data_IF_633332525149
#
_entry.id   IF_633332525149
#
_cell.length_a   1.000
_cell.length_b   1.000
_cell.length_c   1.000
_cell.angle_alpha   90.00
_cell.angle_beta   90.00
_cell.angle_gamma   90.00
#
_symmetry.space_group_name_H-M   'P 1'
#
loop_
_entity.id
_entity.type
_entity.pdbx_description
1 polymer ?
#
# COMPACT_ATOMS: atom_id res chain seq x y z
N UNK A 1 6.49 -1.24 -30.13
CA UNK A 1 6.51 -1.69 -28.86
C UNK A 1 5.08 -0.68 -28.67
N UNK A 2 3.54 -1.33 -28.21
CA UNK A 2 2.60 -0.34 -27.97
C UNK A 2 2.38 0.09 -27.02
N UNK A 3 1.80 1.17 -26.42
CA UNK A 3 1.61 1.58 -25.10
C UNK A 3 0.19 0.74 -24.43
N UNK A 4 0.02 0.23 -23.30
CA UNK A 4 -0.79 -0.80 -22.70
C UNK A 4 -1.21 0.35 -22.28
N UNK A 5 -2.47 0.90 -22.22
CA UNK A 5 -3.78 0.78 -21.66
C UNK A 5 -4.44 -0.25 -20.80
N UNK A 6 -4.54 0.05 -19.17
CA UNK A 6 -5.00 -0.56 -18.59
C UNK A 6 -5.97 -0.41 -17.90
N UNK A 7 -7.17 -0.81 -17.38
CA UNK A 7 -8.29 -0.59 -16.65
C UNK A 7 -8.06 -1.47 -15.17
N UNK A 8 -8.18 -0.76 -14.22
CA UNK A 8 -7.84 -0.93 -12.95
C UNK A 8 -9.08 -1.70 -12.02
N UNK A 9 -8.66 -2.98 -11.50
CA UNK A 9 -9.67 -3.41 -10.98
C UNK A 9 -10.11 -2.45 -9.49
N UNK A 10 -11.27 -1.72 -9.46
CA UNK A 10 -11.37 -1.30 -7.88
C UNK A 10 -11.60 -2.50 -7.15
N UNK A 11 -11.61 -1.42 -5.76
CA UNK A 11 -12.11 -2.39 -4.38
C UNK A 11 -12.71 -1.37 -3.16
N UNK A 12 -13.58 -2.18 -2.71
CA UNK A 12 -14.81 -1.25 -2.07
C UNK A 12 -14.59 -1.84 -0.27
N UNK A 13 -13.40 -0.93 0.44
CA UNK A 13 -13.50 -0.96 1.30
C UNK A 13 -13.97 -0.32 2.81
N UNK A 14 -14.16 -0.99 3.76
CA UNK A 14 -15.37 0.18 4.46
C UNK A 14 -14.64 1.52 5.17
N UNK A 15 -13.23 1.94 4.90
CA UNK A 15 -13.03 3.19 5.20
C UNK A 15 -12.53 3.72 3.94
N UNK A 16 -13.49 3.53 2.81
CA UNK A 16 -12.74 4.29 1.93
C UNK A 16 -13.64 5.21 0.98
N UNK A 17 -13.49 6.62 0.21
CA UNK A 17 -14.52 7.29 -0.14
C UNK A 17 -14.83 6.97 -1.66
N UNK A 18 -15.19 7.91 -2.20
CA UNK A 18 -15.50 8.06 -3.55
C UNK A 18 -14.67 8.97 -4.68
N UNK A 19 -13.90 9.54 -4.39
CA UNK A 19 -13.03 10.55 -4.97
C UNK A 19 -12.22 10.16 -5.84
N UNK A 20 -11.66 8.62 -5.97
CA UNK A 20 -11.34 7.67 -6.90
C UNK A 20 -11.95 7.83 -8.00
N UNK A 21 -13.69 7.98 -8.00
CA UNK A 21 -14.62 7.97 -9.19
C UNK A 21 -14.89 9.63 -9.65
N UNK A 22 -14.90 10.37 -8.28
CA UNK A 22 -15.55 11.70 -8.90
C UNK A 22 -14.17 12.62 -9.22
N UNK A 23 -12.98 12.16 -9.26
CA UNK A 23 -12.10 13.52 -9.51
C UNK A 23 -11.09 12.62 -10.20
N UNK A 24 -10.96 11.32 -10.62
CA UNK A 24 -9.97 10.55 -11.29
C UNK A 24 -10.91 9.37 -12.13
N UNK A 25 -12.35 10.03 -12.26
CA UNK A 25 -12.82 9.03 -12.92
C UNK A 25 -13.05 7.60 -13.13
N UNK A 26 -12.40 6.87 -12.40
CA UNK A 26 -12.54 5.57 -11.68
C UNK A 26 -13.59 4.69 -11.80
N UNK A 27 -14.23 3.98 -12.85
CA UNK A 27 -15.45 2.98 -13.14
C UNK A 27 -15.28 1.59 -12.21
N UNK A 28 -16.56 2.11 -11.10
CA UNK A 28 -16.70 0.30 -10.81
C UNK A 28 -18.53 0.50 -10.24
N UNK A 29 -18.67 -0.67 -10.36
CA UNK A 29 -20.59 -1.03 -9.75
C UNK A 29 -20.30 -1.01 -8.10
N UNK A 30 -19.36 -1.07 -7.73
CA UNK A 30 -19.67 -0.69 -6.10
C UNK A 30 -19.98 0.45 -5.10
N UNK A 31 -20.43 0.24 -4.69
CA UNK A 31 -20.96 1.65 -4.03
C UNK A 31 -19.92 2.75 -3.54
N UNK A 32 -18.64 2.47 -3.40
CA UNK A 32 -17.14 3.53 -3.23
C UNK A 32 -16.39 2.89 -3.70
N UNK A 33 -15.05 3.20 -3.92
CA UNK A 33 -14.26 2.87 -4.35
C UNK A 33 -12.94 3.69 -3.71
N UNK A 34 -12.42 2.37 -2.64
CA UNK A 34 -11.41 2.66 -1.80
C UNK A 34 -10.11 2.45 -2.39
N UNK A 35 -9.55 1.58 -3.13
CA UNK A 35 -8.74 1.23 -4.01
C UNK A 35 -8.60 1.10 -5.12
N UNK A 36 -7.73 1.35 -6.20
CA UNK A 36 -7.41 1.35 -7.50
C UNK A 36 -6.46 1.04 -8.02
N UNK A 37 -6.47 -0.48 -8.08
CA UNK A 37 -5.03 -1.23 -8.67
C UNK A 37 -4.75 -1.23 -9.91
N UNK A 38 -3.88 0.10 -10.31
CA UNK A 38 -3.46 1.07 -11.53
C UNK A 38 -2.39 -0.41 -12.47
N UNK A 39 -1.97 -0.67 -11.26
CA UNK A 39 -0.82 -1.90 -12.17
C UNK A 39 -0.81 -3.34 -11.23
N UNK A 40 -1.36 -3.97 -11.83
CA UNK A 40 -1.37 -5.38 -10.74
C UNK A 40 -1.57 -6.67 -12.00
N UNK A 41 -0.75 -7.64 -11.65
CA UNK A 41 -0.72 -8.89 -12.07
C UNK A 41 -1.15 -9.93 -10.48
N UNK A 42 -1.32 -9.24 -9.45
CA UNK A 42 -1.95 -10.14 -8.50
C UNK A 42 -3.48 -10.64 -8.13
N UNK A 43 -3.08 -12.22 -8.02
CA UNK A 43 -4.60 -12.96 -7.97
C UNK A 43 -5.74 -12.25 -7.55
N UNK A 44 -5.23 -11.53 -6.13
CA UNK A 44 -6.77 -10.73 -5.78
C UNK A 44 -7.65 -9.55 -6.39
N UNK A 45 -6.67 -9.46 -7.56
CA UNK A 45 -7.49 -8.01 -8.62
C UNK A 45 -5.99 -7.91 -9.80
N UNK A 46 -6.36 -8.35 -11.21
CA UNK A 46 -5.56 -7.87 -12.41
C UNK A 46 -6.20 -6.80 -12.94
N UNK A 47 -4.71 -6.27 -13.55
CA UNK A 47 -5.49 -5.00 -14.41
C UNK A 47 -6.07 -5.22 -15.78
N UNK A 48 -6.39 -5.26 -16.47
CA UNK A 48 -7.01 -5.81 -17.58
C UNK A 48 -6.49 -4.86 -18.75
N UNK A 49 -6.02 -5.53 -20.28
CA UNK A 49 -5.22 -4.80 -20.97
C UNK A 49 -6.99 -3.64 -21.64
N UNK A 50 -6.90 -2.76 -22.03
CA UNK A 50 -8.17 -1.59 -22.55
C UNK A 50 -7.50 -1.57 -23.90
N UNK A 51 -6.76 -1.66 -24.59
CA UNK A 51 -6.58 -1.49 -26.09
C UNK A 51 -5.66 -2.02 -26.73
N UNK A 52 -5.80 -2.14 -28.37
CA UNK A 52 -4.80 -2.55 -29.14
C UNK A 52 -5.28 -4.15 -29.59
N UNK A 53 -4.56 -5.09 -29.74
CA UNK A 53 -4.86 -6.33 -30.11
C UNK A 53 -4.61 -7.55 -29.19
N UNK A 54 -4.23 -7.24 -27.72
CA UNK A 54 -4.55 -7.78 -26.77
C UNK A 54 -5.97 -7.15 -25.88
N UNK A 55 -6.36 -6.39 -26.02
CA UNK A 55 -7.49 -5.79 -25.54
C UNK A 55 -8.17 -6.66 -24.47
N UNK A 56 -8.78 -6.94 -23.09
CA UNK A 56 -9.58 -7.41 -22.74
C UNK A 56 -8.58 -8.65 -22.22
N UNK A 57 -7.58 -9.24 -22.05
CA UNK A 57 -6.42 -9.78 -22.11
C UNK A 57 -5.95 -9.93 -20.68
N UNK A 58 -5.74 -10.40 -19.95
CA UNK A 58 -5.12 -9.87 -18.62
C UNK A 58 -3.74 -10.05 -18.75
N UNK A 59 -3.04 -8.18 -17.53
CA UNK A 59 -1.80 -8.10 -17.70
C UNK A 59 -0.86 -9.32 -17.34
N UNK A 60 -1.17 -10.07 -15.93
CA UNK A 60 -0.17 -11.36 -16.15
C UNK A 60 -0.73 -12.66 -17.18
N UNK A 61 -1.08 -12.79 -17.80
CA UNK A 61 -1.39 -13.25 -19.49
C UNK A 61 -0.52 -13.07 -20.08
N UNK A 62 -0.36 -11.49 -20.38
CA UNK A 62 0.45 -10.92 -21.37
C UNK A 62 1.87 -10.69 -21.01
N UNK A 63 1.87 -10.52 -19.50
CA UNK A 63 3.54 -10.88 -19.08
C UNK A 63 4.15 -12.20 -19.46
N UNK A 64 3.45 -13.32 -18.95
CA UNK A 64 3.89 -14.41 -19.36
C UNK A 64 3.80 -15.32 -21.03
N UNK A 65 3.19 -14.26 -22.28
CA UNK A 65 3.53 -14.68 -23.47
C UNK A 65 4.40 -13.71 -23.66
N UNK A 66 4.76 -12.66 -22.87
CA UNK A 66 5.61 -11.65 -23.95
C UNK A 66 6.85 -11.64 -22.81
N UNK A 67 7.64 -12.11 -22.17
CA UNK A 67 8.83 -12.51 -21.61
C UNK A 67 9.80 -10.92 -21.32
N UNK A 68 10.38 -10.56 -22.69
CA UNK A 68 10.86 -9.04 -22.83
C UNK A 68 10.26 -8.24 -22.47
N UNK A 69 8.73 -7.87 -22.19
CA UNK A 69 8.14 -6.73 -22.18
C UNK A 69 8.56 -6.07 -20.84
N UNK A 70 9.33 -6.81 -19.73
CA UNK A 70 9.58 -6.41 -18.30
C UNK A 70 10.85 -5.41 -18.32
N UNK A 71 11.63 -6.44 -19.29
CA UNK A 71 13.10 -5.91 -19.45
C UNK A 71 14.34 -7.46 -18.49
N UNK A 72 15.18 -6.87 -18.76
CA UNK A 72 16.03 -8.19 -18.18
C UNK A 72 16.45 -7.90 -16.82
N UNK A 73 16.31 -6.68 -16.19
CA UNK A 73 16.46 -6.50 -14.82
C UNK A 73 15.36 -7.02 -13.96
N UNK A 74 13.91 -7.45 -14.58
CA UNK A 74 12.82 -8.51 -13.83
C UNK A 74 13.18 -9.96 -14.13
N UNK A 75 14.29 -10.79 -14.76
CA UNK A 75 14.62 -12.06 -14.60
C UNK A 75 14.81 -12.63 -13.27
N UNK A 76 14.97 -11.85 -12.72
CA UNK A 76 15.63 -12.36 -11.12
C UNK A 76 13.91 -12.36 -10.57
N UNK A 77 13.16 -12.00 -10.62
CA UNK A 77 12.05 -12.40 -10.05
C UNK A 77 10.62 -13.48 -10.33
N UNK A 78 10.44 -14.37 -9.71
CA UNK A 78 9.85 -15.64 -9.56
C UNK A 78 8.18 -14.91 -10.34
N UNK A 79 7.65 -13.51 -9.79
CA UNK A 79 6.28 -13.56 -10.35
C UNK A 79 6.40 -11.52 -10.46
N UNK A 80 5.59 -11.09 -11.20
CA UNK A 80 5.52 -9.48 -11.56
C UNK A 80 5.71 -8.91 -9.96
N UNK A 81 6.99 -7.97 -9.82
CA UNK A 81 7.33 -7.65 -9.24
C UNK A 81 6.47 -6.70 -8.29
N UNK A 82 5.74 -6.34 -8.86
CA UNK A 82 5.29 -4.64 -8.67
C UNK A 82 3.42 -4.61 -8.42
N UNK A 83 3.17 -3.97 -7.23
CA UNK A 83 1.73 -3.80 -7.58
C UNK A 83 1.79 -1.86 -7.06
N UNK A 84 0.81 -1.44 -8.14
CA UNK A 84 0.61 0.42 -7.93
C UNK A 84 -1.06 0.51 -7.51
N UNK A 85 -1.35 1.73 -6.57
CA UNK A 85 -3.03 1.41 -6.44
C UNK A 85 -3.14 3.37 -6.07
N UNK A 86 -3.77 3.88 -6.63
CA UNK A 86 -4.32 4.72 -6.19
C UNK A 86 -5.50 4.58 -4.56
N UNK A 87 -5.42 4.73 -3.54
CA UNK A 87 -6.01 5.08 -2.10
C UNK A 87 -7.14 6.18 -2.34
N UNK A 88 -8.21 5.86 -1.70
CA UNK A 88 -8.88 6.99 -0.93
C UNK A 88 -9.27 6.63 0.33
N UNK A 89 -8.65 7.25 1.04
CA UNK A 89 -8.58 7.22 2.63
C UNK A 89 -9.83 8.19 3.35
N UNK A 90 -11.04 8.00 2.88
CA UNK A 90 -11.90 8.95 3.41
C UNK A 90 -12.47 8.61 5.19
N UNK A 91 -11.70 7.64 5.94
CA UNK A 91 -11.55 7.28 6.96
C UNK A 91 -10.22 6.61 7.27
N UNK A 92 -9.65 6.35 8.56
CA UNK A 92 -8.74 5.90 9.20
C UNK A 92 -8.73 4.24 8.42
N UNK A 93 -7.17 3.87 7.91
CA UNK A 93 -7.09 2.54 7.40
C UNK A 93 -6.69 1.81 8.76
N UNK A 94 -6.47 0.31 9.08
CA UNK A 94 -6.22 -0.06 10.15
C UNK A 94 -4.58 -0.21 10.30
N UNK A 95 -4.53 -0.02 11.70
CA UNK A 95 -3.16 -0.05 12.09
C UNK A 95 -2.62 -1.61 11.34
N UNK A 96 -1.23 -1.71 11.11
CA UNK A 96 -0.75 -2.83 10.28
C UNK A 96 0.64 -2.67 10.34
N UNK A 97 1.12 -3.93 9.78
CA UNK A 97 2.48 -3.56 9.77
C UNK A 97 2.69 -5.21 8.63
N UNK A 98 3.79 -5.21 7.67
CA UNK A 98 4.05 -6.26 6.53
C UNK A 98 5.14 -6.89 6.84
N UNK A 99 5.37 -8.13 6.74
CA UNK A 99 6.19 -9.07 6.43
C UNK A 99 7.21 -8.77 5.61
N UNK A 100 8.78 -8.93 5.93
CA UNK A 100 9.92 -9.18 4.64
C UNK A 100 9.58 -10.57 3.58
N UNK A 101 10.29 -10.51 2.85
CA UNK A 101 10.22 -11.39 1.92
C UNK A 101 10.52 -12.90 2.30
N UNK A 102 11.39 -13.32 3.40
CA UNK A 102 11.79 -14.79 3.95
C UNK A 102 10.43 -15.48 5.15
N UNK A 103 10.10 -14.15 5.51
CA UNK A 103 9.07 -14.58 6.12
C UNK A 103 7.74 -14.60 5.71
N UNK A 104 7.46 -14.02 4.58
CA UNK A 104 6.42 -13.85 4.05
C UNK A 104 6.26 -15.05 2.89
N UNK A 105 7.40 -15.67 2.05
CA UNK A 105 7.06 -16.59 0.92
C UNK A 105 7.19 -18.10 1.69
N UNK A 106 7.32 -17.77 3.34
CA UNK A 106 7.72 -19.30 4.17
C UNK A 106 6.28 -19.16 4.72
N UNK A 107 5.50 -18.44 5.13
CA UNK A 107 4.20 -18.17 6.03
C UNK A 107 2.95 -17.93 4.99
N UNK A 108 3.01 -17.12 3.41
CA UNK A 108 2.10 -17.05 3.14
C UNK A 108 2.54 -17.69 1.61
N UNK A 109 3.00 -17.72 1.72
CA UNK A 109 3.89 -17.81 -0.16
C UNK A 109 3.65 -17.14 -0.74
N UNK A 110 3.80 -15.86 -0.31
CA UNK A 110 3.80 -14.46 -1.26
C UNK A 110 4.96 -13.91 -1.22
N UNK A 111 5.46 -12.35 -1.84
CA UNK A 111 6.73 -11.65 -1.64
C UNK A 111 6.08 -10.81 -0.05
N UNK A 112 6.83 -10.38 0.48
CA UNK A 112 6.72 -9.53 2.00
C UNK A 112 6.23 -7.80 0.74
N UNK A 113 6.16 -7.07 1.98
CA UNK A 113 5.43 -5.82 1.62
C UNK A 113 5.96 -4.65 1.63
N UNK A 114 7.24 -4.49 1.31
CA UNK A 114 8.04 -3.11 1.21
C UNK A 114 7.05 -1.87 0.44
N UNK A 115 6.76 -1.26 0.66
CA UNK A 115 6.08 0.06 0.34
C UNK A 115 6.33 1.58 -0.04
N UNK A 116 6.16 2.58 -0.85
CA UNK A 116 6.43 3.84 -0.86
C UNK A 116 4.88 4.41 -1.37
N UNK A 117 5.26 5.75 -0.32
CA UNK A 117 3.85 6.66 -0.60
C UNK A 117 3.91 7.87 -0.70
N UNK A 118 3.44 8.02 -2.17
CA UNK A 118 3.63 9.75 -2.58
C UNK A 118 2.05 10.64 -1.95
N UNK A 119 1.50 11.40 -1.16
CA UNK A 119 0.89 11.79 -0.99
C UNK A 119 -0.16 12.78 -2.26
N UNK A 120 -0.89 12.01 -2.76
CA UNK A 120 -1.93 12.50 -3.73
C UNK A 120 -2.38 13.81 -3.76
N UNK A 121 -3.12 14.14 -2.49
CA UNK A 121 -3.98 15.14 -1.58
C UNK A 121 -3.92 14.87 -0.53
N UNK A 122 -4.54 15.80 0.51
CA UNK A 122 -4.52 15.64 2.10
C UNK A 122 -5.54 16.56 2.52
N UNK A 123 -6.70 16.24 3.53
CA UNK A 123 -7.39 17.63 3.85
C UNK A 123 -6.48 17.94 5.01
N UNK A 124 -6.63 19.37 5.66
CA UNK A 124 -6.13 20.00 6.86
C UNK A 124 -5.72 18.97 7.87
N UNK A 125 -4.64 19.28 8.31
CA UNK A 125 -4.30 18.02 9.87
C UNK A 125 -4.38 16.46 9.50
N UNK A 126 -4.38 16.19 8.14
CA UNK A 126 -4.42 14.59 7.97
C UNK A 126 -3.03 14.44 8.34
N UNK A 127 -2.96 13.01 8.94
CA UNK A 127 -1.67 12.32 9.61
C UNK A 127 -1.24 10.42 9.34
N UNK A 128 -0.11 10.25 9.45
CA UNK A 128 0.03 9.23 9.26
C UNK A 128 0.40 8.46 10.36
N UNK A 129 -0.05 7.01 10.99
CA UNK A 129 1.06 6.01 12.06
C UNK A 129 1.92 5.89 11.12
N UNK A 130 3.61 6.14 11.18
CA UNK A 130 4.65 5.91 10.57
C UNK A 130 5.43 5.48 11.66
N UNK A 131 5.54 4.03 12.31
CA UNK A 131 6.62 3.25 13.13
C UNK A 131 6.41 4.13 14.96
N UNK A 132 7.42 3.82 15.58
CA UNK A 132 6.92 4.18 17.06
C UNK A 132 7.41 5.68 17.09
N UNK A 133 7.14 6.04 18.15
CA UNK A 133 7.87 7.50 19.00
C UNK A 133 8.99 7.23 19.92
N UNK A 134 8.91 6.01 20.06
CA UNK A 134 10.11 4.96 20.59
C UNK A 134 10.47 3.50 20.83
N UNK A 135 11.61 3.22 20.79
CA UNK A 135 11.75 1.67 21.28
C UNK A 135 10.77 1.20 22.44
N UNK A 136 9.78 0.11 21.88
CA UNK A 136 9.52 -0.36 22.91
C UNK A 136 9.90 -1.76 22.84
N UNK A 137 9.34 -3.03 23.99
CA UNK A 137 10.20 -3.92 23.39
C UNK A 137 8.71 -4.99 23.28
N UNK A 138 9.28 -6.17 22.50
CA UNK A 138 7.40 -7.06 22.35
C UNK A 138 6.75 -7.15 23.14
N UNK A 139 7.45 -7.42 24.73
CA UNK A 139 5.82 -7.75 25.62
C UNK A 139 5.45 -6.09 25.68
N UNK A 140 5.68 -4.81 25.89
CA UNK A 140 5.23 -3.90 25.73
C UNK A 140 3.75 -3.61 24.69
N UNK A 141 4.47 -4.29 23.37
CA UNK A 141 3.84 -4.20 22.27
C UNK A 141 2.48 -5.45 22.00
N UNK A 142 2.60 -6.72 22.57
CA UNK A 142 1.74 -7.41 22.83
C UNK A 142 0.66 -7.04 23.48
N UNK A 143 1.19 -6.56 25.00
CA UNK A 143 0.09 -5.33 26.06
C UNK A 143 -0.39 -4.55 25.90
N UNK A 144 0.30 -3.05 24.65
CA UNK A 144 -0.45 -2.78 24.32
C UNK A 144 -1.85 -2.72 23.38
N UNK A 145 -1.45 -3.66 22.19
CA UNK A 145 -2.70 -4.38 21.83
C UNK A 145 -3.81 -4.81 22.28
N UNK A 146 -3.43 -5.30 23.23
CA UNK A 146 -4.33 -6.40 24.24
C UNK A 146 -5.30 -5.15 24.83
N UNK A 147 -4.88 -4.03 25.84
CA UNK A 147 -4.91 -3.56 26.43
C UNK A 147 -5.97 -1.81 25.04
N UNK A 148 -5.72 -2.34 24.45
CA UNK A 148 -6.35 -0.68 22.99
C UNK A 148 -5.43 0.35 23.49
N UNK A 149 -4.39 0.68 23.72
CA UNK A 149 -3.31 1.46 24.02
C UNK A 149 -2.16 1.62 23.30
N UNK A 150 -2.14 1.22 22.14
CA UNK A 150 -1.12 1.27 21.17
C UNK A 150 -0.59 2.39 20.44
N UNK A 151 -2.08 3.21 20.14
CA UNK A 151 -2.22 4.62 19.72
C UNK A 151 -1.05 5.74 20.42
N UNK A 152 -0.99 5.48 21.80
CA UNK A 152 -0.18 6.00 22.58
C UNK A 152 1.38 5.85 22.90
N UNK A 153 2.28 4.92 21.82
CA UNK A 153 3.40 4.89 21.25
C UNK A 153 3.58 4.36 19.96
N UNK A 154 2.55 4.93 19.39
CA UNK A 154 2.96 5.25 17.73
C UNK A 154 3.38 6.67 17.27
N UNK A 155 3.95 6.69 16.79
CA UNK A 155 4.66 8.46 15.97
C UNK A 155 3.27 8.67 14.95
N UNK A 156 3.27 9.48 15.11
CA UNK A 156 1.75 10.46 14.38
C UNK A 156 2.39 11.29 13.48
N UNK A 157 2.81 11.22 12.14
CA UNK A 157 3.37 12.10 11.66
C UNK A 157 2.20 12.92 10.70
N UNK A 158 1.87 14.67 10.41
CA UNK A 158 1.53 15.44 9.49
C UNK A 158 2.03 15.29 8.11
N UNK A 159 1.03 15.28 7.43
CA UNK A 159 1.03 14.93 6.03
C UNK A 159 0.75 16.16 5.18
N UNK A 160 1.72 16.65 4.08
CA UNK A 160 1.14 18.17 3.23
C UNK A 160 1.05 16.77 1.57
N UNK A 161 0.03 16.98 0.81
CA UNK A 161 0.43 17.13 -0.55
C UNK A 161 1.88 17.30 -0.90
N UNK A 162 2.32 16.17 -1.92
CA UNK A 162 3.78 15.87 -2.22
C UNK A 162 4.37 15.16 -1.27
N UNK A 163 4.18 14.68 -0.22
CA UNK A 163 5.23 13.68 0.75
C UNK A 163 5.30 12.48 -0.19
N UNK A 164 6.15 12.38 0.41
CA UNK A 164 7.09 10.66 -0.06
C UNK A 164 7.34 10.23 1.32
N UNK A 165 6.73 8.80 1.49
CA UNK A 165 7.31 7.77 2.95
C UNK A 165 7.73 6.41 2.26
N UNK A 166 8.69 6.31 2.59
CA UNK A 166 9.17 4.84 2.93
C UNK A 166 9.12 3.95 3.49
N UNK A 167 7.97 2.85 3.30
CA UNK A 167 7.25 2.33 4.13
C UNK A 167 7.82 0.11 4.21
N UNK A 168 9.09 0.47 4.66
CA UNK A 168 9.67 -0.74 5.24
C UNK A 168 9.20 -1.77 5.40
N UNK A 169 9.09 -2.76 5.30
CA UNK A 169 8.40 -4.32 6.00
C UNK A 169 8.92 -4.37 7.02
N UNK A 170 8.34 -4.96 8.33
CA UNK A 170 8.50 -4.50 9.94
C UNK A 170 8.08 -2.83 9.98
N UNK A 171 8.03 -2.24 9.30
CA UNK A 171 7.16 -0.53 9.98
C UNK A 171 5.73 -0.94 10.23
N UNK A 172 5.42 -0.86 11.84
CA UNK A 172 3.72 -0.37 11.71
C UNK A 172 3.72 1.03 11.24
N UNK A 173 2.50 1.01 10.68
CA UNK A 173 1.63 2.21 10.24
C UNK A 173 0.16 2.12 9.92
N UNK A 174 -0.44 3.28 9.58
CA UNK A 174 -1.35 3.48 9.22
C UNK A 174 -2.08 4.46 8.48
N UNK A 175 -2.70 4.87 7.12
CA UNK A 175 -2.96 6.28 6.49
C UNK A 175 -4.17 6.70 7.28
N UNK A 176 -3.83 7.34 7.65
CA UNK A 176 -5.13 8.70 8.33
C UNK A 176 -6.36 9.13 7.86
N UNK A 177 -7.44 9.32 7.79
CA UNK A 177 -8.18 9.83 7.21
C UNK A 177 -8.05 11.05 6.59
N UNK A 178 -8.95 11.31 5.11
CA UNK A 178 -8.38 12.85 4.27
C UNK A 178 -7.82 12.67 3.43
N UNK A 179 -6.72 11.16 3.60
CA UNK A 179 -5.43 11.19 2.71
C UNK A 179 -5.47 10.02 1.25
N UNK A 180 -5.23 10.92 0.29
CA UNK A 180 -5.35 10.43 -1.17
C UNK A 180 -3.85 10.17 -1.23
N UNK A 181 -3.58 8.88 -1.63
CA UNK A 181 -2.23 8.08 -1.95
C UNK A 181 -1.94 7.35 -3.04
N UNK A 182 -1.13 7.58 -3.81
CA UNK A 182 -0.10 6.36 -4.73
C UNK A 182 0.65 5.76 -4.31
N UNK A 183 0.41 4.63 -3.80
CA UNK A 183 1.07 3.04 -3.29
C UNK A 183 1.86 2.77 -4.68
N UNK A 184 3.32 2.78 -4.57
CA UNK A 184 3.76 1.89 -5.10
C UNK A 184 4.72 0.59 -3.97
N UNK A 185 4.07 -0.90 -4.11
CA UNK A 185 4.79 -1.50 -3.52
C UNK A 185 4.78 -3.02 -4.27
N UNK A 186 5.78 -4.11 -3.21
CA UNK A 186 5.74 -5.08 -3.98
C UNK A 186 4.57 -5.80 -3.95
N UNK A 187 4.62 -6.65 -5.04
CA UNK A 187 3.09 -7.60 -6.06
C UNK A 187 2.99 -8.64 -4.44
N UNK A 188 2.02 -7.50 -3.52
CA UNK A 188 1.81 -8.86 -2.25
C UNK A 188 0.42 -7.76 -1.65
N UNK A 189 -0.48 -8.94 -0.82
CA UNK A 189 -1.98 -8.74 0.06
C UNK A 189 -1.35 -8.80 0.58
N UNK A 190 -0.61 -9.01 1.44
CA UNK A 190 -0.49 -9.69 2.50
C UNK A 190 -0.36 -8.47 3.89
N UNK A 191 -1.41 -8.45 5.00
CA UNK A 191 -1.92 -7.47 5.70
C UNK A 191 -1.77 -7.63 7.21
N UNK A 192 -0.97 -7.96 8.41
CA UNK A 192 -1.16 -7.97 9.33
C UNK A 192 -1.66 -6.97 10.43
N UNK A 193 -3.19 -6.90 10.16
CA UNK A 193 -3.60 -6.20 11.55
C UNK A 193 -3.67 -5.84 12.96
N UNK A 194 -3.41 -4.86 13.23
CA UNK A 194 -3.56 -5.03 14.84
C UNK A 194 -4.11 -4.18 15.69
N UNK A 195 -4.88 -3.54 15.05
CA UNK A 195 -5.78 -2.22 15.57
C UNK A 195 -7.07 -1.83 14.73
N UNK A 196 -8.16 -1.50 14.44
CA UNK A 196 -8.84 -1.60 13.57
C UNK A 196 -10.28 -0.52 14.44
N UNK A 197 -9.99 0.31 15.13
CA UNK A 197 -10.70 1.18 16.15
C UNK A 197 -11.91 0.49 16.45
N UNK A 198 -12.19 -0.76 16.74
CA UNK A 198 -13.55 -0.99 17.23
C UNK A 198 -14.57 -1.51 15.72
N UNK A 199 -14.15 -1.26 14.78
CA UNK A 199 -15.00 -1.19 13.45
C UNK A 199 -15.25 -2.84 13.24
N UNK A 200 -16.32 -2.90 12.85
CA UNK A 200 -17.25 -3.66 11.97
C UNK A 200 -17.51 -3.83 10.42
N UNK A 201 -17.06 -5.04 9.54
CA UNK A 201 -17.74 -5.15 8.03
C UNK A 201 -19.34 -5.08 8.28
N UNK A 202 -19.27 -4.72 6.56
CA UNK A 202 -21.11 -5.31 6.21
C UNK A 202 -21.92 -6.02 6.92
N UNK A 203 -20.73 -7.28 7.71
CA UNK A 203 -21.76 -8.38 8.30
C UNK A 203 -21.77 -8.23 9.51
N UNK A 204 -21.67 -7.16 9.98
CA UNK A 204 -21.69 -6.60 11.46
C UNK A 204 -20.26 -7.10 12.24
N UNK A 205 -19.31 -7.91 11.45
CA UNK A 205 -18.34 -8.94 12.41
C UNK A 205 -16.91 -7.80 12.37
N UNK A 206 -16.35 -7.39 13.57
CA UNK A 206 -14.93 -7.11 13.35
C UNK A 206 -14.07 -7.65 12.23
N UNK A 207 -13.23 -6.75 11.77
CA UNK A 207 -12.36 -7.61 11.15
C UNK A 207 -11.32 -8.40 11.74
N UNK A 208 -10.57 -9.34 11.68
CA UNK A 208 -9.90 -10.27 11.92
C UNK A 208 -8.19 -9.39 12.60
N UNK A 209 -7.87 -9.75 13.13
CA UNK A 209 -6.54 -9.16 13.98
C UNK A 209 -5.21 -10.38 14.13
N UNK A 210 -3.85 -9.92 13.03
CA UNK A 210 -3.08 -11.00 13.37
C UNK A 210 -2.06 -10.48 14.04
N UNK A 211 -2.33 -10.84 15.13
CA UNK A 211 -1.28 -10.00 16.90
C UNK A 211 -0.29 -10.79 16.37
N UNK A 212 -0.60 -12.26 16.22
CA UNK A 212 0.91 -13.40 17.03
C UNK A 212 1.93 -13.09 15.54
N UNK A 213 1.53 -12.95 14.07
CA UNK A 213 2.32 -12.93 12.88
C UNK A 213 2.59 -11.43 12.95
N UNK A 214 1.92 -10.25 13.62
CA UNK A 214 2.09 -9.38 13.58
C UNK A 214 3.48 -8.51 14.69
N UNK A 215 3.56 -9.26 15.75
CA UNK A 215 4.14 -9.62 16.85
C UNK A 215 5.91 -10.13 16.41
N UNK A 216 5.86 -11.06 15.62
CA UNK A 216 6.88 -11.63 14.82
C UNK A 216 7.67 -10.64 13.71
N UNK A 217 7.06 -9.99 13.19
CA UNK A 217 7.65 -9.33 12.11
C UNK A 217 7.59 -7.33 12.48
N UNK A 218 7.10 -6.85 13.30
CA UNK A 218 7.33 -5.71 13.60
C UNK A 218 9.08 -5.28 13.84
N UNK A 219 9.09 -4.25 13.60
CA UNK A 219 10.02 -3.70 13.68
C UNK A 219 9.94 -2.49 15.25
N UNK A 220 10.36 -2.66 16.87
CA UNK A 220 9.52 -2.03 17.61
C UNK A 220 10.18 -1.14 18.24
N UNK A 221 10.72 0.14 17.28
CA UNK A 221 12.02 1.13 17.19
C UNK A 221 11.17 2.52 16.19
N UNK A 222 11.56 3.51 16.17
CA UNK A 222 10.97 4.61 15.53
C UNK A 222 11.77 4.09 14.07
N UNK A 223 11.13 4.65 12.96
CA UNK A 223 11.60 4.43 11.65
C UNK A 223 12.42 4.96 11.15
N UNK A 224 13.36 4.52 10.32
CA UNK A 224 14.95 4.46 9.88
C UNK A 224 15.05 6.12 8.99
N UNK A 225 13.92 6.04 8.08
CA UNK A 225 14.28 7.09 7.24
C UNK A 225 13.41 8.47 7.71
N UNK A 226 13.93 9.31 7.25
CA UNK A 226 13.14 10.59 7.37
C UNK A 226 12.36 10.78 6.37
N UNK A 227 11.14 11.64 6.83
CA UNK A 227 10.04 12.01 6.16
C UNK A 227 10.28 13.43 4.94
N UNK A 228 10.86 13.77 4.80
CA UNK A 228 11.61 14.73 4.13
C UNK A 228 11.88 14.20 2.64
N UNK A 229 10.96 14.93 1.89
CA UNK A 229 11.42 14.69 0.57
C UNK A 229 12.58 15.29 0.27
N UNK A 230 13.33 14.08 -0.38
CA UNK A 230 14.92 14.36 -0.53
C UNK A 230 15.08 15.92 -1.59
N UNK A 231 15.85 16.78 -0.88
CA UNK A 231 16.02 17.97 -2.04
C UNK A 231 16.44 17.77 -3.17
N UNK A 232 16.81 16.91 -3.79
CA UNK A 232 17.26 16.50 -4.59
C UNK A 232 15.91 15.58 -6.30
N UNK A 233 15.45 16.20 -5.90
CA UNK A 233 14.12 16.03 -6.90
C UNK A 233 14.01 16.77 -7.96
N UNK A 234 14.78 18.15 -7.71
CA UNK A 234 14.99 18.86 -8.74
C UNK A 234 15.92 19.09 -10.16
N UNK A 235 17.10 18.18 -9.20
CA UNK A 235 17.72 17.90 -10.09
C UNK A 235 17.67 16.87 -11.05
N UNK A 236 17.13 15.68 -10.67
CA UNK A 236 16.42 14.18 -11.63
C UNK A 236 15.97 14.95 -12.98
N UNK A 237 14.92 16.04 -12.73
CA UNK A 237 13.96 16.53 -13.87
C UNK A 237 14.92 17.78 -14.74
N UNK A 238 15.98 18.04 -14.65
CA UNK A 238 16.63 18.79 -15.28
C UNK A 238 17.84 17.23 -16.34
N UNK A 239 17.86 16.63 -15.76
CA UNK A 239 18.98 15.61 -16.29
C UNK A 239 17.99 14.43 -17.74
N UNK A 240 16.72 14.33 -17.78
CA UNK A 240 16.03 13.94 -18.73
C UNK A 240 15.44 14.71 -19.74
N UNK A 241 15.38 15.60 -19.23
CA UNK A 241 14.89 16.81 -20.91
C UNK A 241 16.43 17.31 -21.58
N UNK A 242 17.46 16.40 -21.74
CA UNK A 242 18.19 16.40 -22.45
C UNK A 242 18.78 15.55 -23.67
N UNK A 243 17.93 14.39 -24.28
CA UNK A 243 18.06 13.42 -25.19
C UNK A 243 16.60 13.68 -25.76
#
# INVERSE_FOLDING_TARGET
MEILKLNAPCKDYIWGGNRLREEYGKVSDADKIAESWELSCHKDGQSVIANGKDKGKMLSEYVAENKNALGTACDRFEYFPILIKLIDAKDNLSVQVHPDNDYAMRVEGEYGKTEMWYIVDCEEGSQLIYGFDKEISREEFADRIKNNTLLEVTNNVPVHKGDVFFIESGTLHAIGKGILIAEIQQNSNTTYRVYDYGRVGKDGKPRELHIEKAIDVTELCPPKYDTKPPVSYTHLRAHETRR
#
